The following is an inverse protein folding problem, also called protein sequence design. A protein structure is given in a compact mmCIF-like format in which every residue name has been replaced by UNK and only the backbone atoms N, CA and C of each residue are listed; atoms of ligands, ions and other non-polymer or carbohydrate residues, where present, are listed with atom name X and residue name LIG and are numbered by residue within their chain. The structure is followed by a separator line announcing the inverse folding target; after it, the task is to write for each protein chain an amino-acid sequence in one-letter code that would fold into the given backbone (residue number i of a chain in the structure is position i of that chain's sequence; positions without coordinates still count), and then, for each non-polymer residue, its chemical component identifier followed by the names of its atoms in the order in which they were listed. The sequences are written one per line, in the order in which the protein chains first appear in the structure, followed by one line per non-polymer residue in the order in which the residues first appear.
data_IF_770008794484
#
_entry.id   IF_770008794484
#
_cell.length_a   1.000
_cell.length_b   1.000
_cell.length_c   1.000
_cell.angle_alpha   90.00
_cell.angle_beta   90.00
_cell.angle_gamma   90.00
#
_symmetry.space_group_name_H-M   'P 1'
#
loop_
_entity.id
_entity.type
_entity.pdbx_description
1 polymer ?
#
# COMPACT_ATOMS: atom_id res chain seq x y z
N UNK A 1 28.82 25.86 -21.83
CA UNK A 1 28.16 25.06 -21.92
C UNK A 1 28.04 23.87 -20.75
N UNK A 2 29.44 23.02 -20.97
CA UNK A 2 29.82 21.98 -20.34
C UNK A 2 28.80 21.97 -18.52
N UNK A 3 28.68 23.10 -18.04
CA UNK A 3 28.35 23.26 -16.40
C UNK A 3 26.79 22.75 -16.99
N UNK A 4 26.22 23.61 -17.81
CA UNK A 4 24.75 23.86 -18.06
C UNK A 4 24.40 22.64 -18.20
N UNK A 5 24.98 21.55 -19.23
CA UNK A 5 24.83 20.19 -19.39
C UNK A 5 24.71 18.98 -18.19
N UNK A 6 26.01 19.41 -17.45
CA UNK A 6 26.33 18.81 -15.87
C UNK A 6 24.84 19.01 -14.96
N UNK A 7 24.87 20.55 -14.83
CA UNK A 7 23.57 20.62 -13.90
C UNK A 7 21.90 20.26 -15.10
N UNK A 8 22.05 20.30 -15.60
CA UNK A 8 20.60 19.74 -16.42
C UNK A 8 20.39 17.75 -16.32
N UNK A 9 21.87 17.29 -16.52
CA UNK A 9 22.26 16.01 -16.11
C UNK A 9 21.68 15.60 -14.73
N UNK A 10 21.98 16.06 -13.74
CA UNK A 10 21.67 16.40 -12.30
C UNK A 10 20.48 16.49 -12.01
N UNK A 11 19.97 17.51 -12.63
CA UNK A 11 18.39 17.62 -12.35
C UNK A 11 17.70 16.31 -12.90
N UNK A 12 17.84 15.68 -14.00
CA UNK A 12 17.04 14.38 -14.48
C UNK A 12 17.30 13.64 -13.45
N UNK A 13 18.74 13.12 -13.16
CA UNK A 13 18.40 12.08 -12.53
C UNK A 13 17.70 12.47 -11.04
N UNK A 14 17.97 13.57 -10.25
CA UNK A 14 17.30 14.27 -9.41
C UNK A 14 15.46 13.63 -9.62
N UNK A 15 14.84 14.29 -10.63
CA UNK A 15 13.63 13.99 -10.63
C UNK A 15 13.05 12.64 -11.25
N UNK A 16 14.06 11.69 -11.52
CA UNK A 16 14.13 10.54 -12.04
C UNK A 16 13.93 9.53 -10.71
N UNK A 17 14.77 9.81 -10.10
CA UNK A 17 14.48 9.66 -8.17
C UNK A 17 13.52 9.46 -7.70
N UNK A 18 12.91 11.29 -7.90
CA UNK A 18 11.83 10.93 -7.21
C UNK A 18 10.80 10.76 -7.65
N UNK A 19 10.64 10.37 -9.17
CA UNK A 19 9.22 9.88 -9.78
C UNK A 19 9.56 8.12 -9.21
N UNK A 20 10.46 7.65 -9.07
CA UNK A 20 10.14 6.10 -8.32
C UNK A 20 9.85 5.95 -7.08
N UNK A 21 10.40 7.00 -5.71
CA UNK A 21 10.01 7.35 -4.65
C UNK A 21 8.54 7.40 -4.89
N UNK A 22 8.04 7.93 -5.25
CA UNK A 22 5.92 8.44 -5.76
C UNK A 22 5.85 7.41 -5.72
N UNK A 23 5.99 6.79 -6.68
CA UNK A 23 5.06 5.50 -7.49
C UNK A 23 5.76 3.94 -5.87
N UNK A 24 6.57 4.13 -5.49
CA UNK A 24 6.49 2.91 -4.44
C UNK A 24 6.19 3.31 -3.40
N UNK A 25 5.74 4.38 -3.21
CA UNK A 25 4.48 5.17 -1.65
C UNK A 25 3.62 4.97 -2.39
N UNK A 26 2.56 4.61 -3.53
CA UNK A 26 1.96 4.82 -4.15
C UNK A 26 1.33 3.26 -4.30
N UNK A 27 2.72 2.55 -4.36
CA UNK A 27 1.98 1.14 -4.71
C UNK A 27 1.80 0.78 -3.00
N UNK A 28 3.01 0.83 -2.25
CA UNK A 28 2.68 0.70 -1.11
C UNK A 28 1.37 1.09 -0.45
N UNK A 29 1.16 1.98 -0.54
CA UNK A 29 -0.40 2.78 -0.04
C UNK A 29 -1.44 1.49 -0.49
N UNK A 30 -1.41 1.36 -1.68
CA UNK A 30 -2.57 0.56 -2.57
C UNK A 30 -2.60 -0.89 -2.06
N UNK A 31 -1.19 -1.41 -1.88
CA UNK A 31 -0.73 -2.34 -0.83
C UNK A 31 -1.50 -2.95 0.43
N UNK A 32 -0.90 -2.19 1.33
CA UNK A 32 -1.77 -1.82 2.37
C UNK A 32 -3.15 -1.59 2.75
N UNK A 33 -4.12 -0.96 1.50
CA UNK A 33 -5.34 -0.52 1.68
C UNK A 33 -6.23 -2.49 1.33
N UNK A 34 -5.55 -3.06 0.21
CA UNK A 34 -5.64 -4.18 -0.16
C UNK A 34 -5.59 -4.97 0.59
N UNK A 35 -5.05 -5.00 1.24
CA UNK A 35 -4.10 -6.21 2.80
C UNK A 35 -5.19 -5.90 4.02
N UNK A 36 -5.61 -4.87 4.43
CA UNK A 36 -6.39 -4.51 5.01
C UNK A 36 -7.40 -4.89 4.88
N UNK A 37 -8.33 -4.49 3.77
CA UNK A 37 -9.88 -5.07 3.15
C UNK A 37 -9.72 -6.21 3.09
N UNK A 38 -9.04 -7.28 2.67
CA UNK A 38 -8.92 -8.88 2.83
C UNK A 38 -8.52 -9.09 4.63
N UNK A 39 -7.82 -8.56 4.98
CA UNK A 39 -7.91 -8.87 6.42
C UNK A 39 -9.36 -8.56 7.10
N UNK A 40 -9.86 -7.75 7.27
CA UNK A 40 -11.02 -7.52 7.83
C UNK A 40 -12.16 -7.98 7.36
N UNK A 41 -12.15 -9.11 6.22
CA UNK A 41 -12.94 -10.23 5.26
C UNK A 41 -12.80 -11.36 5.94
N UNK A 42 -11.04 -11.43 5.45
CA UNK A 42 -11.27 -13.23 5.57
C UNK A 42 -9.72 -13.43 6.85
N UNK A 43 -9.42 -12.57 7.07
CA UNK A 43 -8.21 -13.10 7.99
C UNK A 43 -6.62 -12.63 7.96
N UNK A 44 -5.98 -12.80 8.48
CA UNK A 44 -4.31 -13.10 8.04
C UNK A 44 -3.82 -13.28 6.63
N UNK A 45 -4.17 -14.77 6.74
CA UNK A 45 -3.47 -15.53 5.69
C UNK A 45 -4.43 -14.62 4.23
N UNK A 46 -5.53 -14.03 3.93
CA UNK A 46 -6.21 -13.12 3.00
C UNK A 46 -5.14 -11.95 3.04
N UNK A 47 -4.58 -10.81 3.86
CA UNK A 47 -4.22 -9.79 3.89
C UNK A 47 -2.79 -10.50 3.39
N UNK A 48 -1.75 -11.26 3.78
CA UNK A 48 -0.86 -11.91 3.39
C UNK A 48 -0.83 -12.00 2.17
N UNK A 49 -1.91 -12.82 1.31
CA UNK A 49 -2.07 -13.17 0.01
C UNK A 49 -2.10 -11.93 -0.62
N UNK A 50 -3.32 -11.29 -0.33
CA UNK A 50 -3.36 -9.79 -0.96
C UNK A 50 -1.83 -8.74 -1.17
N UNK A 51 -1.08 -8.70 -0.27
CA UNK A 51 0.29 -7.82 -0.19
C UNK A 51 1.23 -8.54 -1.12
N UNK A 52 1.13 -9.70 -0.81
CA UNK A 52 2.02 -10.54 -2.07
C UNK A 52 1.82 -9.97 -3.70
N UNK A 53 0.18 -10.31 -3.60
CA UNK A 53 0.01 -10.42 -5.01
C UNK A 53 -0.06 -8.77 -5.42
N UNK A 54 0.46 -7.64 -4.40
CA UNK A 54 0.76 -5.91 -4.86
C UNK A 54 2.21 -5.74 -4.32
N UNK A 55 3.07 -7.00 -4.75
CA UNK A 55 4.68 -6.88 -4.51
C UNK A 55 5.30 -6.02 -3.13
N UNK A 56 4.01 -6.00 -2.34
CA UNK A 56 4.74 -5.89 -0.47
C UNK A 56 4.65 -7.28 0.38
N UNK A 57 5.35 -6.83 1.23
CA UNK A 57 5.75 -7.85 2.47
C UNK A 57 4.89 -7.73 3.26
N UNK A 58 3.93 -8.19 3.73
CA UNK A 58 3.21 -7.98 5.35
C UNK A 58 3.86 -8.44 6.73
N UNK A 59 4.48 -6.68 7.36
CA UNK A 59 5.00 -6.78 8.13
C UNK A 59 4.26 -6.88 9.91
N UNK A 60 3.20 -6.29 9.88
CA UNK A 60 1.86 -6.21 10.85
C UNK A 60 1.03 -7.00 10.53
N UNK A 61 0.26 -7.37 11.06
CA UNK A 61 -1.06 -8.10 11.36
C UNK A 61 -2.18 -7.59 12.96
N UNK A 62 -2.46 -6.58 13.04
CA UNK A 62 -3.27 -6.54 14.21
C UNK A 62 -4.89 -6.83 14.06
N UNK A 63 -5.29 -7.45 14.70
CA UNK A 63 -6.99 -7.43 14.92
C UNK A 63 -6.90 -6.39 15.63
N UNK A 64 -7.77 -5.38 15.13
CA UNK A 64 -8.28 -4.41 16.53
C UNK A 64 -9.60 -4.50 16.78
N UNK A 65 -10.20 -3.86 18.03
CA UNK A 65 -11.93 -3.53 18.45
C UNK A 65 -12.61 -3.11 17.20
N UNK A 66 -11.47 -2.26 16.30
CA UNK A 66 -12.72 -1.31 15.37
C UNK A 66 -12.53 -2.42 13.92
N UNK A 67 -11.74 -3.18 13.69
CA UNK A 67 -11.01 -4.29 12.66
C UNK A 67 -9.77 -4.57 12.65
N UNK A 68 -9.02 -4.72 11.26
CA UNK A 68 -7.75 -4.78 11.28
C UNK A 68 -6.88 -3.88 10.65
N UNK A 69 -6.10 -3.64 11.47
CA UNK A 69 -4.61 -3.03 10.88
C UNK A 69 -3.55 -3.75 10.81
N UNK A 70 -3.05 -2.85 9.56
CA UNK A 70 -1.58 -3.65 8.61
C UNK A 70 -0.95 -2.65 8.29
N UNK A 71 0.59 -3.25 8.40
CA UNK A 71 1.32 -2.69 7.96
C UNK A 71 2.19 -3.60 6.76
N UNK A 72 2.39 -2.84 5.69
CA UNK A 72 3.36 -3.40 4.69
C UNK A 72 4.60 -2.61 4.79
N UNK A 73 5.63 -3.67 3.44
CA UNK A 73 6.74 -2.64 2.97
C UNK A 73 6.53 -3.49 1.48
N UNK A 74 7.05 -2.43 0.60
CA UNK A 74 6.91 -2.63 -1.06
C UNK A 74 8.88 -1.84 -1.06
N UNK A 75 9.53 -2.45 -1.70
CA UNK A 75 10.97 -1.71 -1.47
C UNK A 75 11.29 -1.44 -0.30
N UNK A 76 11.99 -0.42 -0.05
CA UNK A 76 11.91 0.42 1.46
C UNK A 76 10.99 1.42 1.90
N UNK A 77 10.13 1.13 1.38
CA UNK A 77 8.71 1.97 1.53
C UNK A 77 8.04 1.53 2.60
N UNK A 78 7.36 1.74 3.57
CA UNK A 78 6.54 0.88 4.76
C UNK A 78 4.78 1.84 4.38
N UNK A 79 3.90 1.10 4.59
CA UNK A 79 2.36 2.13 4.51
C UNK A 79 1.64 1.16 5.53
N UNK A 80 0.50 2.05 6.01
CA UNK A 80 0.07 1.49 6.93
C UNK A 80 -1.32 1.80 6.79
N UNK A 81 -2.29 0.95 6.86
CA UNK A 81 -3.80 1.10 6.63
C UNK A 81 -4.21 0.39 7.46
N UNK A 82 -5.83 0.96 7.68
CA UNK A 82 -6.88 0.19 8.72
C UNK A 82 -8.42 -0.21 7.75
N UNK A 83 -8.85 -1.49 8.62
CA UNK A 83 -10.10 -1.53 7.57
C UNK A 83 -11.26 -2.45 8.53
N UNK A 84 -12.14 -2.16 8.35
CA UNK A 84 -13.34 -2.39 9.27
C UNK A 84 -14.41 -3.23 8.34
N UNK A 85 -15.18 -4.56 8.61
CA UNK A 85 -16.32 -5.07 7.22
C UNK A 85 -17.39 -5.12 8.31
N UNK A 86 -18.21 -4.49 7.94
CA UNK A 86 -19.47 -4.37 7.94
C UNK A 86 -20.82 -4.65 6.85
N UNK A 87 -21.58 -5.50 7.20
CA UNK A 87 -22.79 -5.99 6.59
C UNK A 87 -24.31 -5.06 6.71
N UNK A 88 -24.78 -4.56 5.78
CA UNK A 88 -26.13 -4.16 6.26
C UNK A 88 -27.67 -4.98 4.77
N UNK A 89 -28.05 -5.64 5.88
CA UNK A 89 -29.41 -6.16 5.04
C UNK A 89 -30.47 -5.52 4.87
N UNK A 90 -30.78 -5.71 3.47
CA UNK A 90 -31.66 -4.62 2.75
C UNK A 90 -32.72 -6.19 2.48
N UNK A 91 -33.84 -5.89 3.19
CA UNK A 91 -34.96 -6.17 2.83
C UNK A 91 -35.54 -6.32 1.57
N UNK A 92 -35.44 -7.20 0.14
CA UNK A 92 -35.87 -7.14 -1.36
C UNK A 92 -37.83 -6.92 -1.16
N UNK A 93 -38.20 -6.12 -0.96
CA UNK A 93 -39.76 -5.59 -0.83
C UNK A 93 -40.16 -6.09 -2.26
N UNK A 94 -40.84 -7.58 -2.65
CA UNK A 94 -41.77 -8.08 -3.39
C UNK A 94 -43.33 -7.82 -3.31
#
# INVERSE_FOLDING_TARGET
MMLVVAAAMTLVVVAVRLATVVDDSARARTAADAAALAGAAAGEPAARDLAERNGADLLLFERTWRGVRVEVRVGDVQARAEASASTVWVRSSG
#
